data_IF_708325979493
#
_entry.id   IF_708325979493
#
_cell.length_a   1.000
_cell.length_b   1.000
_cell.length_c   1.000
_cell.angle_alpha   90.00
_cell.angle_beta   90.00
_cell.angle_gamma   90.00
#
_symmetry.space_group_name_H-M   'P 1'
#
loop_
_entity.id
_entity.type
_entity.pdbx_description
1 polymer ?
#
# COMPACT_ATOMS: atom_id res chain seq x y z
N UNK A 1 10.22 26.23 -13.92
CA UNK A 1 10.85 26.11 -12.76
C UNK A 1 10.37 24.80 -12.31
N UNK A 2 10.72 23.55 -12.62
CA UNK A 2 10.13 22.21 -12.13
C UNK A 2 10.58 22.63 -10.66
N UNK A 3 9.40 22.26 -9.42
CA UNK A 3 9.66 22.14 -8.02
C UNK A 3 10.07 20.47 -8.13
N UNK A 4 11.48 20.33 -8.25
CA UNK A 4 11.12 18.28 -7.95
C UNK A 4 11.38 18.48 -6.24
N UNK A 5 10.21 18.00 -5.48
CA UNK A 5 9.66 17.56 -4.61
C UNK A 5 10.36 15.85 -3.96
N UNK A 6 11.35 16.63 -3.50
CA UNK A 6 12.76 15.18 -3.33
C UNK A 6 11.85 14.63 -1.99
N UNK A 7 10.82 12.92 -2.61
CA UNK A 7 10.48 12.17 -1.36
C UNK A 7 12.00 11.89 -0.27
N UNK A 8 11.21 12.01 1.32
CA UNK A 8 12.17 11.45 2.34
C UNK A 8 12.52 10.30 1.85
N UNK A 9 13.69 9.50 2.25
CA UNK A 9 13.75 7.99 2.27
C UNK A 9 13.87 7.71 3.53
N UNK A 10 12.42 7.02 3.35
CA UNK A 10 11.77 5.95 4.63
C UNK A 10 12.75 5.03 4.68
N UNK A 11 13.57 4.51 5.49
CA UNK A 11 14.48 3.08 5.55
C UNK A 11 13.57 2.81 7.12
N UNK A 12 12.51 2.09 6.58
CA UNK A 12 11.80 1.40 7.85
C UNK A 12 12.55 -0.54 7.82
N UNK A 13 12.57 -0.38 8.68
CA UNK A 13 13.53 -1.70 9.31
C UNK A 13 11.97 -2.45 10.02
N UNK A 14 11.95 -3.46 9.01
CA UNK A 14 10.63 -4.73 9.06
C UNK A 14 11.61 -5.57 10.56
N UNK A 15 11.44 -5.47 12.20
CA UNK A 15 11.71 -7.13 12.55
C UNK A 15 10.29 -7.44 12.56
N UNK A 16 10.53 -8.54 11.69
CA UNK A 16 9.77 -9.45 11.98
C UNK A 16 10.16 -11.14 12.27
N UNK A 17 10.03 -11.18 13.52
CA UNK A 17 10.05 -12.27 14.23
C UNK A 17 8.99 -13.52 13.32
N UNK A 18 9.55 -14.48 11.92
CA UNK A 18 8.49 -15.93 11.64
C UNK A 18 8.56 -16.33 12.21
N UNK A 19 7.41 -16.07 13.45
CA UNK A 19 6.45 -17.30 14.34
C UNK A 19 6.30 -18.21 13.30
N UNK A 20 6.56 -19.15 12.82
CA UNK A 20 5.89 -20.56 12.59
C UNK A 20 5.37 -21.35 13.53
N UNK A 21 4.30 -21.26 13.75
CA UNK A 21 3.26 -21.54 14.45
C UNK A 21 2.50 -22.76 13.95
N UNK A 22 2.29 -24.30 14.51
CA UNK A 22 1.73 -25.34 14.26
C UNK A 22 0.54 -25.21 15.29
N UNK A 23 -1.02 -25.03 14.71
CA UNK A 23 -1.66 -24.90 15.62
C UNK A 23 -2.58 -26.07 15.37
N UNK A 24 -1.98 -27.25 16.67
CA UNK A 24 -3.28 -28.27 17.40
C UNK A 24 -4.52 -27.59 17.78
N UNK A 25 -5.65 -28.04 17.06
CA UNK A 25 -6.98 -27.96 17.92
C UNK A 25 -7.39 -28.92 18.89
N UNK A 26 -7.37 -28.26 20.13
CA UNK A 26 -7.88 -29.62 21.31
C UNK A 26 -9.11 -28.99 21.84
N UNK A 27 -9.92 -30.20 21.31
CA UNK A 27 -11.21 -30.03 21.94
C UNK A 27 -11.83 -29.64 23.17
N UNK A 28 -10.78 -29.78 24.34
CA UNK A 28 -10.76 -30.14 25.65
C UNK A 28 -10.23 -28.19 25.87
N UNK A 29 -11.08 -27.50 26.28
CA UNK A 29 -10.63 -26.17 27.25
C UNK A 29 -9.60 -25.73 28.00
N UNK A 30 -8.84 -25.91 26.66
CA UNK A 30 -7.30 -25.35 27.35
C UNK A 30 -7.01 -24.43 28.31
N UNK A 31 -6.64 -24.25 29.48
CA UNK A 31 -6.46 -23.08 30.55
C UNK A 31 -5.44 -23.51 30.99
N UNK A 32 -4.58 -21.80 30.99
CA UNK A 32 -2.88 -21.67 31.43
C UNK A 32 -2.24 -22.64 32.41
N UNK A 33 -2.97 -23.25 33.06
CA UNK A 33 -2.36 -24.18 34.13
C UNK A 33 -2.67 -25.76 33.71
N UNK A 34 -3.37 -25.97 32.69
CA UNK A 34 -3.52 -27.12 32.51
C UNK A 34 -3.44 -27.57 31.11
N UNK A 35 -1.79 -27.72 30.03
CA UNK A 35 -1.83 -27.63 28.98
C UNK A 35 -1.94 -29.16 28.73
N UNK A 36 -2.88 -29.00 27.78
CA UNK A 36 -3.15 -30.91 27.29
C UNK A 36 -2.26 -31.52 26.34
N UNK A 37 -1.43 -32.45 26.76
CA UNK A 37 -0.65 -33.06 26.21
C UNK A 37 -0.55 -33.52 24.79
N UNK A 38 -2.02 -33.59 24.59
CA UNK A 38 -2.78 -33.56 23.09
C UNK A 38 -2.60 -31.79 22.36
N UNK A 39 -1.84 -31.11 22.81
CA UNK A 39 -1.30 -30.29 22.07
C UNK A 39 -0.11 -30.19 21.96
N UNK A 40 1.03 -30.92 22.19
CA UNK A 40 2.87 -30.74 22.66
C UNK A 40 3.26 -31.48 21.88
N UNK A 41 4.18 -31.13 21.26
CA UNK A 41 5.32 -31.69 20.50
C UNK A 41 6.54 -31.56 20.62
N UNK A 42 7.22 -32.33 20.28
CA UNK A 42 9.53 -32.04 20.72
C UNK A 42 9.18 -32.16 19.14
N UNK A 43 10.19 -31.24 18.85
CA UNK A 43 11.16 -31.42 17.57
C UNK A 43 12.08 -32.11 17.22
N UNK A 44 12.55 -33.04 16.69
CA UNK A 44 14.04 -33.96 16.31
C UNK A 44 14.81 -33.33 15.38
N UNK A 45 16.10 -33.42 15.53
CA UNK A 45 16.94 -32.87 14.73
C UNK A 45 17.09 -34.10 13.52
N UNK A 46 16.89 -33.85 12.56
CA UNK A 46 16.74 -35.12 11.60
C UNK A 46 18.63 -34.97 10.55
N UNK A 47 18.80 -33.79 10.23
CA UNK A 47 19.94 -33.02 9.70
C UNK A 47 19.81 -31.67 9.78
N UNK A 48 21.18 -30.93 8.82
CA UNK A 48 20.62 -29.57 8.77
C UNK A 48 20.14 -28.59 8.77
N UNK A 49 18.82 -29.21 7.82
CA UNK A 49 17.87 -28.91 7.27
C UNK A 49 16.15 -29.19 7.27
N UNK A 50 16.50 -30.43 8.37
CA UNK A 50 15.30 -30.99 8.04
C UNK A 50 15.23 -31.20 9.43
N UNK A 51 13.71 -31.08 10.53
CA UNK A 51 13.74 -31.47 11.34
C UNK A 51 12.21 -32.66 10.83
N UNK A 52 11.92 -33.69 12.29
CA UNK A 52 10.92 -33.58 12.30
C UNK A 52 10.45 -33.20 13.42
N UNK A 53 8.54 -33.82 13.87
CA UNK A 53 8.15 -33.34 14.84
C UNK A 53 7.48 -34.55 15.93
N UNK A 54 7.84 -35.21 16.82
CA UNK A 54 6.69 -36.09 17.55
C UNK A 54 5.65 -35.32 18.50
N UNK A 55 4.35 -35.87 18.09
CA UNK A 55 3.64 -36.06 19.07
C UNK A 55 3.45 -36.12 20.47
N UNK A 56 3.90 -35.51 21.34
CA UNK A 56 4.06 -36.16 22.94
C UNK A 56 2.77 -37.07 23.33
N UNK A 57 1.37 -37.15 22.61
CA UNK A 57 0.00 -37.53 23.21
C UNK A 57 0.02 -39.37 22.86
N UNK A 58 0.85 -39.14 21.76
CA UNK A 58 1.19 -41.04 20.84
C UNK A 58 2.64 -41.40 20.81
N UNK A 59 3.38 -40.60 21.30
CA UNK A 59 4.64 -40.66 20.88
C UNK A 59 5.55 -41.30 19.50
N UNK A 60 4.49 -40.68 18.36
CA UNK A 60 4.82 -40.95 16.93
C UNK A 60 4.93 -39.50 16.56
N UNK A 61 6.07 -39.91 15.01
CA UNK A 61 6.18 -38.86 14.26
C UNK A 61 4.94 -38.05 13.40
N UNK A 62 4.90 -37.24 13.23
CA UNK A 62 3.82 -36.41 12.31
C UNK A 62 4.56 -36.54 11.11
N UNK A 63 3.61 -36.72 10.35
CA UNK A 63 3.56 -36.60 8.49
C UNK A 63 2.71 -36.00 7.83
N UNK A 64 2.80 -35.84 6.39
CA UNK A 64 1.61 -35.55 5.79
C UNK A 64 0.72 -36.50 5.47
N UNK A 65 -0.23 -35.70 5.65
CA UNK A 65 -1.41 -36.52 5.54
C UNK A 65 -2.39 -35.91 4.57
N UNK A 66 -2.98 -36.85 3.41
CA UNK A 66 -3.88 -36.88 2.18
C UNK A 66 -4.90 -38.37 2.07
N UNK A 67 -6.32 -38.20 3.15
CA UNK A 67 -6.87 -39.11 3.19
C UNK A 67 -8.40 -38.21 3.94
N UNK A 68 -9.65 -39.08 3.29
CA UNK A 68 -11.05 -38.94 4.25
C UNK A 68 -10.95 -37.48 3.88
N UNK A 69 -10.97 -36.62 2.89
CA UNK A 69 -11.17 -35.13 2.23
C UNK A 69 -10.40 -34.26 3.29
N UNK A 70 -9.51 -34.79 3.83
CA UNK A 70 -8.76 -34.05 4.37
C UNK A 70 -7.21 -33.78 3.28
N UNK A 71 -6.52 -32.68 3.20
CA UNK A 71 -5.93 -32.27 2.21
C UNK A 71 -4.63 -31.50 2.78
N UNK A 72 -3.37 -31.97 2.47
CA UNK A 72 -2.12 -30.51 2.72
C UNK A 72 -2.21 -30.83 4.66
N UNK A 73 -2.50 -31.98 5.09
CA UNK A 73 -2.78 -32.08 6.89
C UNK A 73 -1.36 -32.70 7.55
N UNK A 74 -0.54 -32.64 8.62
CA UNK A 74 0.10 -32.84 9.83
C UNK A 74 -0.78 -34.82 10.10
N UNK A 75 -0.18 -35.39 10.81
CA UNK A 75 -1.05 -36.54 11.57
C UNK A 75 0.60 -37.20 12.18
N UNK A 76 0.29 -37.58 13.68
CA UNK A 76 1.65 -38.48 14.17
C UNK A 76 1.00 -39.93 14.15
N UNK A 77 1.23 -40.34 12.94
CA UNK A 77 0.63 -42.06 12.60
C UNK A 77 1.60 -42.97 11.94
N UNK A 78 3.21 -42.32 12.31
CA UNK A 78 4.38 -43.08 12.01
C UNK A 78 5.71 -43.07 13.50
N UNK A 79 5.92 -44.45 13.61
CA UNK A 79 7.18 -44.88 14.42
C UNK A 79 8.61 -44.44 14.43
N UNK A 80 8.90 -44.05 13.15
CA UNK A 80 9.86 -43.64 12.65
C UNK A 80 9.88 -42.70 11.40
N UNK A 81 10.91 -41.82 11.37
CA UNK A 81 11.29 -40.68 10.34
C UNK A 81 11.53 -40.92 8.78
N UNK A 82 10.57 -41.12 8.47
CA UNK A 82 10.26 -41.24 6.94
C UNK A 82 10.26 -40.16 6.68
N UNK A 83 10.08 -40.01 4.68
CA UNK A 83 10.84 -39.03 4.05
C UNK A 83 9.12 -37.80 4.44
N UNK A 84 8.00 -38.56 4.47
CA UNK A 84 6.84 -37.68 4.33
C UNK A 84 6.16 -37.54 5.64
N UNK A 85 7.93 -37.26 6.96
CA UNK A 85 7.84 -36.90 8.31
C UNK A 85 8.70 -35.75 8.31
N UNK A 86 9.30 -35.72 7.28
CA UNK A 86 10.74 -35.14 7.19
C UNK A 86 10.05 -32.88 6.98
N UNK A 87 10.14 -32.22 8.25
CA UNK A 87 10.05 -30.73 7.44
C UNK A 87 11.09 -29.92 7.50
N UNK A 88 11.01 -29.70 6.28
CA UNK A 88 12.49 -28.29 5.80
C UNK A 88 12.28 -27.07 6.59
N UNK A 89 13.51 -26.69 7.47
CA UNK A 89 13.47 -25.62 8.39
C UNK A 89 14.30 -24.76 6.97
N UNK A 90 13.59 -23.75 6.58
CA UNK A 90 14.34 -22.31 6.77
C UNK A 90 14.36 -21.34 7.42
N UNK A 91 15.87 -20.77 7.37
CA UNK A 91 16.49 -19.66 8.40
C UNK A 91 15.26 -18.38 8.46
N UNK A 92 15.00 -18.21 9.32
CA UNK A 92 14.57 -17.11 9.95
C UNK A 92 15.20 -16.10 9.76
N UNK A 93 14.54 -15.02 8.91
CA UNK A 93 15.10 -13.69 9.25
C UNK A 93 14.77 -12.85 9.81
N UNK A 94 16.08 -12.35 10.69
CA UNK A 94 16.30 -11.56 11.74
C UNK A 94 15.86 -10.02 11.39
N UNK A 95 16.02 -9.47 10.35
CA UNK A 95 16.16 -7.84 10.04
C UNK A 95 15.45 -7.98 8.59
N UNK A 96 14.92 -7.04 8.04
CA UNK A 96 15.02 -6.74 6.47
C UNK A 96 14.97 -5.44 6.26
N UNK A 97 16.16 -5.26 5.50
CA UNK A 97 15.79 -3.91 5.00
C UNK A 97 15.09 -3.67 3.47
N UNK A 98 14.58 -2.85 3.12
CA UNK A 98 14.15 -2.51 2.06
C UNK A 98 14.65 -0.93 1.62
N UNK A 99 15.08 -0.97 0.37
CA UNK A 99 15.54 0.16 -0.28
C UNK A 99 16.13 0.61 -1.58
N UNK A 100 16.47 1.21 -2.25
CA UNK A 100 16.51 1.14 -4.12
C UNK A 100 15.03 1.34 -4.88
N UNK A 101 13.90 1.74 -4.07
CA UNK A 101 12.95 1.52 -4.74
C UNK A 101 12.91 2.26 -6.02
N UNK A 102 12.70 1.58 -6.97
CA UNK A 102 12.59 1.99 -8.67
C UNK A 102 11.51 2.06 -9.47
N UNK A 103 10.77 2.89 -9.15
CA UNK A 103 9.64 3.55 -10.41
C UNK A 103 10.46 3.02 -11.74
N UNK A 104 8.92 2.40 -12.13
CA UNK A 104 8.97 1.94 -13.56
C UNK A 104 7.90 3.19 -14.58
N UNK A 105 8.01 3.62 -14.74
CA UNK A 105 7.35 5.06 -15.29
C UNK A 105 6.67 4.27 -16.51
N UNK A 106 7.50 3.65 -17.37
CA UNK A 106 7.43 3.64 -18.82
C UNK A 106 6.26 2.43 -18.71
N UNK A 107 6.40 1.83 -17.33
CA UNK A 107 4.49 0.73 -17.42
C UNK A 107 3.62 1.54 -16.40
N UNK A 108 3.73 2.73 -16.22
CA UNK A 108 2.74 3.39 -15.73
C UNK A 108 1.35 3.64 -16.08
N UNK A 109 0.03 3.42 -15.66
CA UNK A 109 -1.33 3.72 -16.34
C UNK A 109 -1.87 5.04 -15.81
N UNK A 110 -2.19 5.93 -15.99
CA UNK A 110 -3.18 6.96 -15.92
C UNK A 110 -4.43 6.00 -16.15
N UNK A 111 -5.60 6.34 -15.16
CA UNK A 111 -7.17 5.94 -15.51
C UNK A 111 -8.11 6.75 -14.57
N UNK A 112 -9.26 5.85 -15.11
CA UNK A 112 -10.71 6.30 -14.65
C UNK A 112 -10.45 8.42 -14.08
N UNK A 113 -9.84 8.96 -15.13
CA UNK A 113 -9.80 10.67 -15.57
C UNK A 113 -10.95 10.70 -15.73
N UNK A 114 -11.45 12.07 -14.66
CA UNK A 114 -12.29 12.66 -14.55
C UNK A 114 -12.22 14.05 -14.01
N UNK A 115 -12.69 15.06 -14.89
CA UNK A 115 -12.35 16.44 -14.57
C UNK A 115 -13.64 17.34 -13.91
N UNK A 116 -13.38 18.07 -12.65
CA UNK A 116 -14.19 18.79 -11.82
C UNK A 116 -13.71 19.72 -11.81
N UNK A 117 -14.91 20.83 -11.51
CA UNK A 117 -14.55 21.82 -11.24
C UNK A 117 -14.33 22.21 -9.87
N UNK A 118 -13.12 22.09 -9.47
CA UNK A 118 -12.79 22.21 -8.40
C UNK A 118 -13.03 23.82 -7.59
N UNK A 119 -13.17 24.41 -8.14
CA UNK A 119 -13.51 26.40 -7.34
C UNK A 119 -14.51 27.13 -8.67
N UNK A 120 -15.46 27.75 -7.96
CA UNK A 120 -15.99 28.53 -9.29
C UNK A 120 -16.13 29.95 -8.52
N UNK A 121 -16.06 31.00 -9.08
CA UNK A 121 -16.55 32.31 -9.13
C UNK A 121 -16.57 33.29 -9.82
N UNK A 122 -17.49 34.26 -9.85
CA UNK A 122 -18.20 35.43 -10.63
C UNK A 122 -17.70 36.82 -10.72
N UNK A 123 -17.90 37.65 -11.51
CA UNK A 123 -17.71 38.86 -11.13
C UNK A 123 -18.83 39.73 -12.20
N UNK A 124 -19.73 40.57 -11.59
CA UNK A 124 -20.58 41.08 -12.69
C UNK A 124 -20.58 42.79 -12.53
N UNK A 125 -20.60 43.08 -13.73
CA UNK A 125 -20.84 44.39 -14.23
C UNK A 125 -22.55 45.02 -14.52
N UNK A 126 -23.16 45.60 -13.82
CA UNK A 126 -24.30 46.12 -13.96
C UNK A 126 -24.29 47.76 -14.50
N UNK A 127 -23.44 48.43 -14.79
CA UNK A 127 -22.83 49.15 -15.39
C UNK A 127 -23.57 49.76 -16.68
N UNK A 128 -24.66 50.91 -16.92
CA UNK A 128 -25.30 50.87 -18.52
C UNK A 128 -24.20 51.73 -19.17
N UNK A 129 -23.05 52.65 -19.12
CA UNK A 129 -22.11 53.38 -19.43
C UNK A 129 -21.04 51.69 -20.34
N UNK A 130 -20.68 52.37 -21.41
CA UNK A 130 -19.64 51.60 -22.23
C UNK A 130 -18.15 51.27 -21.20
N UNK A 131 -18.48 50.95 -19.87
CA UNK A 131 -17.09 50.77 -18.85
C UNK A 131 -16.60 49.59 -18.77
N UNK A 132 -15.19 49.08 -18.91
CA UNK A 132 -15.12 47.74 -18.85
C UNK A 132 -14.67 47.62 -16.90
N UNK A 133 -14.94 47.09 -15.98
CA UNK A 133 -14.58 46.95 -14.75
C UNK A 133 -13.49 45.56 -14.74
N UNK A 134 -12.21 45.85 -14.01
CA UNK A 134 -11.26 45.05 -13.71
C UNK A 134 -11.91 44.38 -12.57
N UNK A 135 -12.22 43.28 -12.85
CA UNK A 135 -12.45 42.11 -11.71
C UNK A 135 -10.94 41.47 -11.28
N UNK A 136 -11.02 41.33 -10.13
CA UNK A 136 -10.39 40.13 -9.06
C UNK A 136 -11.13 39.31 -8.93
N UNK A 137 -10.53 38.02 -9.39
CA UNK A 137 -11.50 36.98 -9.00
C UNK A 137 -10.45 36.00 -8.20
N UNK A 138 -11.13 35.43 -7.14
CA UNK A 138 -10.09 35.03 -6.15
C UNK A 138 -10.49 32.92 -6.18
N UNK A 139 -9.89 32.11 -6.28
CA UNK A 139 -10.62 30.64 -5.78
C UNK A 139 -9.44 30.01 -5.26
N UNK A 140 -10.21 29.67 -4.66
CA UNK A 140 -9.36 28.21 -4.14
C UNK A 140 -10.09 26.89 -3.88
N UNK A 141 -9.24 26.05 -3.83
CA UNK A 141 -9.55 24.59 -4.20
C UNK A 141 -8.97 23.35 -3.78
N UNK A 142 -9.29 22.44 -2.82
CA UNK A 142 -8.82 21.54 -2.10
C UNK A 142 -8.59 20.13 -3.05
N UNK A 143 -7.61 20.10 -2.88
CA UNK A 143 -6.71 18.55 -4.05
C UNK A 143 -6.28 17.50 -2.90
N UNK A 144 -7.00 16.34 -2.66
CA UNK A 144 -6.27 15.40 -1.93
C UNK A 144 -5.44 14.51 -2.91
N UNK A 145 -4.29 14.40 -2.22
CA UNK A 145 -3.11 13.42 -2.83
C UNK A 145 -2.45 12.74 -1.85
N UNK A 146 -1.87 11.78 -1.65
CA UNK A 146 -1.09 11.37 -0.81
C UNK A 146 -0.99 9.54 -0.41
N UNK A 147 0.40 9.35 -0.19
CA UNK A 147 0.22 7.61 -0.01
C UNK A 147 1.53 7.37 0.99
N UNK A 148 1.77 6.89 1.68
CA UNK A 148 3.42 6.49 2.50
C UNK A 148 3.03 4.80 2.33
N UNK A 149 4.29 4.58 2.22
CA UNK A 149 4.38 2.89 2.19
C UNK A 149 3.66 2.59 3.36
N UNK A 150 2.40 1.49 3.35
CA UNK A 150 1.65 0.58 4.53
C UNK A 150 0.44 1.46 4.69
N UNK A 151 0.31 2.66 5.29
CA UNK A 151 -0.82 3.39 5.56
C UNK A 151 -1.44 4.69 3.87
N UNK A 152 -2.68 4.52 3.85
CA UNK A 152 -3.46 5.64 2.85
C UNK A 152 -3.36 6.96 3.97
N UNK A 153 -2.59 7.93 3.05
CA UNK A 153 -2.75 8.92 3.74
C UNK A 153 -3.21 10.14 2.75
N UNK A 154 -4.01 10.61 3.22
CA UNK A 154 -5.00 11.84 2.61
C UNK A 154 -4.18 12.99 3.18
N UNK A 155 -2.93 13.40 1.74
CA UNK A 155 -2.83 15.10 1.93
C UNK A 155 -3.95 15.91 1.08
N UNK A 156 -4.41 16.97 1.69
CA UNK A 156 -5.37 17.49 1.38
C UNK A 156 -4.18 18.75 1.19
N UNK A 157 -4.44 19.57 -0.10
CA UNK A 157 -3.86 20.94 -1.02
C UNK A 157 -4.40 21.99 -0.82
N UNK A 158 -4.70 23.07 -0.42
CA UNK A 158 -5.43 24.06 -1.06
C UNK A 158 -4.50 24.62 -1.86
N UNK A 159 -5.05 24.69 -3.04
CA UNK A 159 -4.85 26.01 -4.51
C UNK A 159 -5.69 26.97 -4.17
N UNK A 160 -4.23 28.06 -3.71
CA UNK A 160 -5.36 29.50 -3.78
C UNK A 160 -4.87 30.13 -5.36
N UNK A 161 -5.65 30.92 -6.38
CA UNK A 161 -5.32 31.63 -7.30
C UNK A 161 -6.25 32.80 -7.36
N UNK A 162 -5.13 33.95 -7.67
CA UNK A 162 -5.75 35.17 -8.58
C UNK A 162 -6.14 35.10 -9.71
N UNK A 163 -7.05 35.29 -10.48
CA UNK A 163 -7.24 35.43 -11.71
C UNK A 163 -7.62 37.17 -12.33
N UNK A 164 -6.93 37.62 -12.87
CA UNK A 164 -7.32 38.73 -13.34
C UNK A 164 -8.64 38.41 -14.36
N UNK A 165 -9.82 38.86 -14.38
CA UNK A 165 -10.53 38.99 -15.47
C UNK A 165 -11.21 40.89 -15.83
N UNK A 166 -11.18 40.60 -16.88
CA UNK A 166 -12.31 41.97 -17.58
C UNK A 166 -13.76 41.86 -17.51
N UNK A 167 -14.47 42.81 -17.10
CA UNK A 167 -15.87 42.15 -17.03
C UNK A 167 -16.45 44.00 -17.91
N UNK A 168 -16.76 43.50 -19.37
CA UNK A 168 -17.73 44.22 -19.75
C UNK A 168 -19.23 44.53 -19.67
N UNK A 169 -19.38 45.44 -20.09
CA UNK A 169 -20.79 46.07 -19.38
C UNK A 169 -22.09 45.32 -19.88
N UNK A 170 -22.99 45.40 -18.60
CA UNK A 170 -24.13 44.26 -18.52
C UNK A 170 -23.56 43.16 -18.88
N UNK A 171 -22.45 42.35 -18.39
CA UNK A 171 -22.33 40.98 -18.31
C UNK A 171 -21.29 40.36 -16.72
N UNK A 172 -22.15 39.25 -16.92
CA UNK A 172 -21.67 38.37 -15.70
C UNK A 172 -20.46 37.59 -16.18
N UNK A 173 -19.04 37.28 -15.67
CA UNK A 173 -18.20 36.54 -16.48
C UNK A 173 -17.89 35.76 -14.91
N UNK A 174 -17.93 34.83 -15.04
CA UNK A 174 -17.52 33.51 -14.37
C UNK A 174 -16.36 32.61 -14.82
N UNK A 175 -15.64 32.48 -13.74
CA UNK A 175 -14.59 31.22 -14.06
C UNK A 175 -14.45 30.04 -13.39
N UNK A 176 -14.06 29.25 -14.10
CA UNK A 176 -14.37 28.20 -13.46
C UNK A 176 -12.55 27.35 -13.41
N UNK A 177 -12.27 27.06 -11.52
CA UNK A 177 -11.24 26.28 -11.75
C UNK A 177 -11.45 24.74 -12.01
N UNK A 178 -10.84 23.88 -13.20
CA UNK A 178 -10.96 22.61 -13.42
C UNK A 178 -9.46 21.91 -13.09
N UNK A 179 -9.88 20.58 -12.49
CA UNK A 179 -8.65 20.00 -12.38
C UNK A 179 -9.25 18.75 -13.18
N UNK A 180 -8.52 18.17 -13.34
CA UNK A 180 -8.42 16.37 -13.79
C UNK A 180 -8.18 15.81 -12.59
N UNK A 181 -9.07 15.22 -11.96
CA UNK A 181 -8.72 13.23 -11.11
C UNK A 181 -8.44 12.58 -11.78
N UNK A 182 -7.26 11.98 -11.68
CA UNK A 182 -7.26 10.41 -11.84
C UNK A 182 -6.67 9.80 -11.17
N UNK A 183 -6.93 8.36 -11.64
CA UNK A 183 -6.14 7.40 -10.64
C UNK A 183 -4.54 7.24 -11.21
N UNK A 184 -3.97 6.51 -10.66
CA UNK A 184 -2.69 5.45 -11.21
C UNK A 184 -1.85 4.47 -10.87
N UNK A 185 -1.31 3.88 -11.56
CA UNK A 185 -1.04 2.55 -11.13
C UNK A 185 0.67 2.75 -11.72
N UNK A 186 1.76 2.43 -10.88
CA UNK A 186 3.02 2.51 -10.88
C UNK A 186 4.20 1.26 -10.58
N UNK A 187 4.13 0.33 -11.15
CA UNK A 187 5.39 -0.77 -10.97
C UNK A 187 6.27 -0.58 -10.58
N UNK A 188 6.83 -0.61 -9.57
CA UNK A 188 8.22 -0.57 -9.07
C UNK A 188 8.76 -1.93 -8.23
N UNK A 189 10.14 -1.78 -9.07
CA UNK A 189 11.21 -2.93 -8.01
C UNK A 189 11.90 -2.11 -7.05
N UNK A 190 12.45 -2.98 -5.88
CA UNK A 190 13.26 -2.33 -4.82
C UNK A 190 14.02 -3.30 -4.63
N UNK A 191 15.46 -3.60 -3.70
CA UNK A 191 16.52 -4.25 -3.52
C UNK A 191 15.54 -4.08 -2.02
N UNK A 192 16.07 -5.84 -1.44
CA UNK A 192 15.87 -6.41 0.09
C UNK A 192 17.10 -6.70 0.16
N UNK A 193 17.55 -6.77 1.21
CA UNK A 193 18.54 -7.03 2.44
C UNK A 193 18.16 -7.82 3.52
N UNK A 194 18.03 -8.83 3.59
CA UNK A 194 17.71 -9.54 5.13
C UNK A 194 18.94 -9.94 5.87
N UNK A 195 18.97 -10.00 6.69
CA UNK A 195 19.89 -10.43 7.77
C UNK A 195 19.60 -11.39 8.92
N UNK A 196 20.00 -12.82 8.43
CA UNK A 196 19.70 -14.06 8.96
C UNK A 196 20.54 -14.04 10.68
N UNK A 197 19.88 -15.04 11.30
CA UNK A 197 20.44 -15.13 12.80
C UNK A 197 21.57 -15.49 12.79
N UNK A 198 21.96 -16.35 11.72
CA UNK A 198 23.80 -16.57 11.83
C UNK A 198 24.56 -15.04 11.55
N UNK A 199 24.22 -14.09 11.58
CA UNK A 199 24.36 -12.75 11.34
C UNK A 199 24.96 -12.25 9.77
N UNK A 200 24.54 -13.46 8.80
CA UNK A 200 24.87 -13.59 7.29
C UNK A 200 24.01 -12.37 6.71
N UNK A 201 24.07 -11.79 5.93
CA UNK A 201 23.31 -10.79 5.01
C UNK A 201 23.17 -11.07 3.58
N UNK A 202 22.16 -11.48 3.44
CA UNK A 202 21.42 -11.83 1.66
C UNK A 202 21.25 -10.42 1.46
N UNK A 203 21.39 -9.62 -0.36
CA UNK A 203 20.94 -8.75 -0.70
C UNK A 203 20.32 -9.51 -2.04
N UNK A 204 18.59 -9.53 -2.31
CA UNK A 204 18.09 -9.94 -3.36
C UNK A 204 17.25 -8.48 -4.70
N UNK A 205 17.45 -8.53 -5.59
CA UNK A 205 16.56 -7.54 -6.02
C UNK A 205 15.26 -8.31 -6.35
N UNK A 206 14.20 -7.53 -6.07
CA UNK A 206 12.43 -8.08 -5.90
C UNK A 206 11.89 -7.08 -6.68
N UNK A 207 11.24 -8.09 -7.38
CA UNK A 207 10.16 -7.21 -8.38
C UNK A 207 9.23 -6.92 -7.62
N UNK A 208 8.75 -5.57 -7.39
CA UNK A 208 7.80 -5.34 -6.21
C UNK A 208 6.28 -5.61 -6.98
N UNK A 209 5.66 -4.85 -6.14
CA UNK A 209 4.35 -4.56 -6.43
C UNK A 209 3.85 -3.46 -7.26
N UNK A 210 2.32 -3.12 -7.77
CA UNK A 210 1.92 -1.65 -7.90
C UNK A 210 1.57 -0.63 -7.06
N UNK A 211 2.44 0.31 -7.26
CA UNK A 211 1.79 1.49 -6.07
C UNK A 211 0.34 1.91 -7.31
N UNK A 212 -0.44 2.39 -6.16
CA UNK A 212 -2.02 2.66 -7.19
C UNK A 212 -2.01 4.04 -6.44
N UNK A 213 -2.41 4.93 -6.43
CA UNK A 213 -2.48 6.22 -6.27
C UNK A 213 -3.71 7.23 -6.83
N UNK A 214 -4.34 8.00 -6.10
CA UNK A 214 -5.06 8.75 -6.81
C UNK A 214 -4.54 10.70 -6.90
N UNK A 215 -4.48 11.31 -8.34
CA UNK A 215 -4.01 12.52 -8.09
C UNK A 215 -4.92 13.45 -8.86
N UNK A 216 -5.00 14.94 -8.75
CA UNK A 216 -5.08 16.06 -9.01
C UNK A 216 -4.35 16.81 -10.45
N UNK A 217 -4.45 16.47 -11.76
CA UNK A 217 -3.49 17.22 -12.33
C UNK A 217 -4.28 18.15 -13.47
N UNK A 218 -3.81 18.92 -14.48
CA UNK A 218 -4.01 19.39 -15.80
C UNK A 218 -4.95 20.41 -15.18
N UNK A 219 -4.43 21.63 -14.11
CA UNK A 219 -5.21 22.70 -13.54
C UNK A 219 -5.73 23.53 -14.81
N UNK A 220 -7.04 24.21 -15.44
CA UNK A 220 -7.48 24.69 -16.09
C UNK A 220 -8.36 26.05 -15.58
N UNK A 221 -8.38 27.18 -16.09
CA UNK A 221 -9.12 28.00 -15.89
C UNK A 221 -10.15 28.50 -17.19
N UNK A 222 -11.52 28.13 -16.65
CA UNK A 222 -12.39 28.66 -18.19
C UNK A 222 -13.12 29.82 -17.67
N UNK A 223 -13.48 30.32 -18.70
CA UNK A 223 -14.06 31.71 -18.63
C UNK A 223 -15.70 31.66 -19.21
N UNK A 224 -16.60 31.71 -18.52
CA UNK A 224 -18.03 32.50 -19.43
C UNK A 224 -17.91 33.52 -18.83
N UNK A 225 -18.64 34.24 -20.16
CA UNK A 225 -19.54 35.13 -20.10
C UNK A 225 -21.18 35.33 -20.42
N UNK A 226 -22.12 35.96 -19.78
CA UNK A 226 -23.07 35.91 -19.80
C UNK A 226 -23.82 37.19 -19.72
N UNK A 227 -24.77 37.48 -20.61
CA UNK A 227 -25.64 39.13 -20.61
C UNK A 227 -26.32 39.08 -19.15
N UNK A 228 -26.06 40.24 -18.63
CA UNK A 228 -27.29 40.94 -17.63
C UNK A 228 -28.29 41.23 -18.01
N UNK A 229 -29.57 40.92 -17.38
CA UNK A 229 -31.08 41.15 -17.97
C UNK A 229 -31.14 42.77 -17.10
#
# INVERSE_FOLDING_TARGET
>A
METSVSSPLVQKNFEGAAQIGFCADSKDGATTINIPVDTLFRPVKVDNHTIAAIYLGNNNFCKSLRTEGKTNCLNAAIRSVTRDAQLTVEEPVMTRQIHNVKYKLDYSRVYDERTIVAAKNSASNYSQQSSTLDGKIELSGEVQSGIEWGETKTITTVVEVVHKVVVPLMTKVTVDLIATNGKCDVPFSFTQRDTLYNGTTVTTQVQGGTYTGSNYYSIIFKTKEEKLK
#
